data_IF_156951247866
#
_entry.id   IF_156951247866
#
_cell.length_a   1.000
_cell.length_b   1.000
_cell.length_c   1.000
_cell.angle_alpha   90.00
_cell.angle_beta   90.00
_cell.angle_gamma   90.00
#
_symmetry.space_group_name_H-M   'P 1'
#
loop_
_entity.id
_entity.type
_entity.pdbx_description
1 polymer ?
#
# COMPACT_ATOMS: atom_id res chain seq x y z
N UNK A 1 49.86 -12.07 17.52
CA UNK A 1 49.72 -12.44 16.01
C UNK A 1 48.31 -13.08 16.03
N UNK A 2 47.81 -12.10 15.48
CA UNK A 2 45.97 -11.96 14.74
C UNK A 2 45.47 -13.16 15.35
N UNK A 3 44.14 -12.78 16.15
CA UNK A 3 42.54 -12.81 15.59
C UNK A 3 41.90 -14.08 14.45
N UNK A 4 41.09 -14.14 15.35
CA UNK A 4 39.87 -14.24 14.55
C UNK A 4 38.92 -14.83 15.28
N UNK A 5 37.29 -13.67 15.40
CA UNK A 5 36.27 -13.36 16.00
C UNK A 5 35.19 -14.05 14.33
N UNK A 6 34.34 -14.99 14.76
CA UNK A 6 33.42 -15.09 13.59
C UNK A 6 32.48 -13.96 14.09
N UNK A 7 31.79 -13.26 12.48
CA UNK A 7 31.23 -12.11 12.77
C UNK A 7 29.98 -13.03 12.20
N UNK A 8 28.80 -12.98 13.04
CA UNK A 8 27.32 -13.24 12.46
C UNK A 8 26.63 -12.70 11.98
N UNK A 9 26.81 -12.70 10.35
CA UNK A 9 25.72 -12.34 9.97
C UNK A 9 24.46 -12.38 10.17
N UNK A 10 23.43 -12.03 10.25
CA UNK A 10 21.97 -11.97 10.74
C UNK A 10 21.05 -12.06 9.89
N UNK A 11 20.53 -13.22 9.21
CA UNK A 11 19.38 -13.29 8.97
C UNK A 11 17.84 -12.75 9.64
N UNK A 12 17.64 -11.46 9.04
CA UNK A 12 16.23 -11.16 9.80
C UNK A 12 15.40 -12.09 8.98
N UNK A 13 14.95 -13.25 10.16
CA UNK A 13 13.50 -13.19 9.83
C UNK A 13 12.50 -12.59 10.01
N UNK A 14 11.64 -12.79 8.47
CA UNK A 14 10.26 -11.45 8.29
C UNK A 14 9.51 -12.39 8.79
N UNK A 15 8.87 -11.78 10.27
CA UNK A 15 7.27 -11.50 10.97
C UNK A 15 6.50 -11.27 9.60
N UNK A 16 5.77 -11.72 8.46
CA UNK A 16 4.47 -11.49 8.40
C UNK A 16 2.97 -11.03 8.93
N UNK A 17 2.41 -10.30 8.99
CA UNK A 17 1.64 -9.36 9.33
C UNK A 17 0.11 -8.86 8.76
N UNK A 18 -0.25 -9.56 8.40
CA UNK A 18 -2.34 -9.49 8.27
C UNK A 18 -2.05 -9.12 6.88
N UNK A 19 -2.46 -10.40 6.12
CA UNK A 19 -3.55 -10.00 5.10
C UNK A 19 -4.77 -9.69 5.02
N UNK A 20 -5.36 -8.46 4.51
CA UNK A 20 -6.54 -8.78 4.64
C UNK A 20 -7.31 -9.25 3.86
N UNK A 21 -7.53 -10.83 4.26
CA UNK A 21 -8.70 -11.61 3.41
C UNK A 21 -10.54 -11.16 3.85
N UNK A 22 -10.95 -10.66 2.85
CA UNK A 22 -12.37 -10.67 2.13
C UNK A 22 -13.46 -11.69 2.04
N UNK A 23 -12.87 -12.79 2.76
CA UNK A 23 -13.41 -14.37 2.65
C UNK A 23 -14.22 -14.53 4.00
N UNK A 24 -14.81 -13.99 4.36
CA UNK A 24 -15.95 -14.29 4.91
C UNK A 24 -17.17 -14.35 4.84
N UNK A 25 -18.06 -15.23 4.10
CA UNK A 25 -19.57 -15.75 3.86
C UNK A 25 -18.66 -17.57 3.29
N UNK A 26 -19.51 -18.03 4.78
CA UNK A 26 -19.58 -19.60 5.16
C UNK A 26 -20.38 -20.28 3.75
N UNK A 27 -19.44 -21.17 2.71
CA UNK A 27 -20.63 -22.00 1.78
C UNK A 27 -21.00 -23.40 2.83
N UNK A 28 -22.38 -23.64 3.07
CA UNK A 28 -22.95 -24.37 3.91
C UNK A 28 -22.80 -25.91 2.58
N UNK A 29 -22.28 -27.17 3.70
CA UNK A 29 -22.37 -28.07 3.26
C UNK A 29 -23.04 -29.37 3.55
N UNK A 30 -22.95 -30.05 2.51
CA UNK A 30 -24.15 -31.36 2.56
C UNK A 30 -22.81 -32.83 1.68
N UNK A 31 -23.44 -34.01 2.27
CA UNK A 31 -22.14 -35.13 3.06
C UNK A 31 -21.80 -36.39 2.09
N UNK A 32 -21.00 -36.87 1.54
CA UNK A 32 -20.73 -38.23 1.62
C UNK A 32 -20.67 -38.25 -0.55
N UNK A 33 -19.64 -39.35 -0.86
CA UNK A 33 -18.97 -40.67 -0.05
C UNK A 33 -17.93 -40.88 -0.78
N UNK A 34 -16.85 -41.74 -0.12
CA UNK A 34 -15.59 -42.53 -0.92
C UNK A 34 -16.00 -43.59 -1.35
N UNK A 35 -14.72 -43.61 -2.31
CA UNK A 35 -14.01 -44.92 -2.91
C UNK A 35 -12.48 -44.75 -3.24
N UNK A 36 -11.73 -45.56 -3.41
CA UNK A 36 -10.33 -45.43 -3.81
C UNK A 36 -10.17 -46.91 -4.58
N UNK A 37 -9.21 -46.98 -5.91
CA UNK A 37 -8.74 -47.85 -6.20
C UNK A 37 -7.64 -47.61 -7.24
N UNK A 38 -6.32 -48.45 -7.43
CA UNK A 38 -4.95 -47.81 -7.15
C UNK A 38 -4.22 -47.45 -8.74
N UNK A 39 -3.28 -46.93 -8.53
CA UNK A 39 -2.26 -46.05 -9.51
C UNK A 39 -2.04 -46.36 -10.52
N UNK A 40 -2.02 -45.50 -11.84
CA UNK A 40 -1.41 -45.63 -13.19
C UNK A 40 -0.08 -44.51 -13.07
N UNK A 41 0.91 -44.95 -13.99
CA UNK A 41 1.76 -43.80 -14.09
C UNK A 41 1.18 -42.25 -14.83
N UNK A 42 1.40 -41.55 -13.96
CA UNK A 42 0.92 -39.77 -14.43
C UNK A 42 2.25 -39.33 -15.20
N UNK A 43 1.55 -38.87 -16.38
CA UNK A 43 2.52 -37.83 -17.35
C UNK A 43 2.05 -36.84 -16.57
N UNK A 44 2.78 -35.71 -15.78
CA UNK A 44 2.93 -34.92 -15.25
C UNK A 44 2.65 -33.67 -16.29
N UNK A 45 1.25 -33.30 -16.04
CA UNK A 45 -0.04 -32.51 -16.39
C UNK A 45 0.73 -30.85 -16.97
N UNK A 46 0.95 -30.24 -17.53
CA UNK A 46 1.56 -28.92 -17.94
C UNK A 46 1.20 -27.63 -17.33
N UNK A 47 0.42 -28.04 -15.56
CA UNK A 47 0.09 -27.55 -15.04
C UNK A 47 1.21 -27.90 -13.54
N UNK A 48 1.61 -29.17 -13.84
CA UNK A 48 2.27 -29.31 -12.68
C UNK A 48 3.72 -29.06 -12.88
N UNK A 49 4.52 -29.36 -13.77
CA UNK A 49 5.75 -28.25 -14.08
C UNK A 49 5.70 -27.09 -14.05
N UNK A 50 4.86 -26.24 -14.33
CA UNK A 50 4.62 -24.23 -13.80
C UNK A 50 4.74 -24.33 -12.42
N UNK A 51 4.03 -25.93 -11.39
CA UNK A 51 3.76 -25.34 -9.94
C UNK A 51 4.94 -25.80 -9.30
N UNK A 52 5.80 -27.00 -10.54
CA UNK A 52 7.27 -27.44 -9.91
C UNK A 52 8.02 -26.62 -9.48
N UNK A 53 8.03 -25.63 -11.53
CA UNK A 53 9.35 -24.79 -11.26
C UNK A 53 8.90 -23.22 -10.15
N UNK A 54 7.52 -23.04 -10.02
CA UNK A 54 7.28 -22.18 -9.28
C UNK A 54 7.65 -22.20 -7.82
N UNK A 55 7.84 -23.66 -6.92
CA UNK A 55 8.51 -24.13 -5.60
C UNK A 55 9.81 -23.64 -5.69
N UNK A 56 10.57 -24.14 -7.08
CA UNK A 56 11.84 -24.63 -7.04
C UNK A 56 13.08 -23.35 -6.71
N UNK A 57 12.08 -22.25 -7.65
CA UNK A 57 12.38 -20.97 -7.61
C UNK A 57 12.52 -19.94 -6.45
N UNK A 58 11.23 -20.46 -5.42
CA UNK A 58 10.71 -19.89 -4.74
C UNK A 58 11.58 -20.37 -3.10
N UNK A 59 12.59 -20.97 -3.22
CA UNK A 59 13.11 -22.27 -2.44
C UNK A 59 12.31 -22.72 -1.50
N UNK A 60 11.19 -23.10 -1.87
CA UNK A 60 9.87 -24.10 -1.12
C UNK A 60 10.68 -25.33 -1.83
N UNK A 61 10.95 -26.41 -0.42
CA UNK A 61 11.41 -27.47 -0.10
C UNK A 61 10.57 -28.42 -0.83
N UNK A 62 10.90 -28.76 -1.44
CA UNK A 62 9.68 -29.66 -2.60
C UNK A 62 9.76 -31.49 -2.06
N UNK A 63 9.18 -31.48 -0.89
CA UNK A 63 8.84 -32.23 0.22
C UNK A 63 7.96 -32.57 0.57
N UNK A 64 6.61 -32.77 -0.42
CA UNK A 64 5.12 -33.24 0.14
C UNK A 64 4.52 -33.24 -0.90
N UNK A 65 4.48 -33.54 -2.51
CA UNK A 65 3.38 -33.49 -3.54
C UNK A 65 3.02 -34.78 -3.81
N UNK A 66 2.53 -35.83 -3.55
CA UNK A 66 1.92 -36.79 -3.39
C UNK A 66 0.68 -36.81 -3.12
N UNK A 67 -0.26 -36.24 -4.16
CA UNK A 67 -0.94 -36.46 -4.48
C UNK A 67 -2.09 -34.86 -4.21
N UNK A 68 -2.69 -33.95 -4.78
CA UNK A 68 -3.67 -32.86 -5.01
C UNK A 68 -4.40 -33.90 -4.97
N UNK A 69 -5.56 -33.08 -3.70
CA UNK A 69 -6.70 -34.11 -3.93
C UNK A 69 -7.82 -33.79 -5.09
N UNK A 70 -8.45 -34.70 -5.58
CA UNK A 70 -9.65 -34.38 -6.67
C UNK A 70 -10.76 -33.39 -6.00
N UNK A 71 -11.02 -32.71 -6.30
CA UNK A 71 -11.78 -32.09 -5.46
C UNK A 71 -11.78 -30.38 -4.53
N UNK A 72 -10.36 -29.82 -4.52
CA UNK A 72 -10.15 -28.77 -3.64
C UNK A 72 -10.72 -27.65 -4.58
N UNK A 73 -11.58 -27.17 -4.41
CA UNK A 73 -11.53 -25.63 -4.71
C UNK A 73 -11.07 -24.98 -4.46
N UNK A 74 -9.79 -24.23 -5.05
CA UNK A 74 -9.06 -23.01 -4.87
C UNK A 74 -9.54 -21.96 -4.24
N UNK A 75 -9.44 -21.93 -3.09
CA UNK A 75 -9.56 -20.66 -1.92
C UNK A 75 -9.20 -19.53 -2.93
N UNK A 76 -9.22 -18.50 -3.59
CA UNK A 76 -8.87 -17.08 -4.16
C UNK A 76 -7.87 -16.33 -2.66
N UNK A 77 -6.69 -16.81 -3.56
CA UNK A 77 -5.71 -15.98 -2.21
C UNK A 77 -5.34 -14.75 -2.53
N UNK A 78 -5.97 -13.65 -1.46
CA UNK A 78 -5.88 -12.26 -1.38
C UNK A 78 -4.16 -11.96 -1.10
N UNK A 79 -3.47 -12.24 -2.40
CA UNK A 79 -2.23 -11.13 -2.37
C UNK A 79 -1.98 -10.13 -3.05
N UNK A 80 -2.40 -9.41 -2.12
CA UNK A 80 -2.57 -7.99 -1.90
C UNK A 80 -1.69 -6.65 -1.92
N UNK A 81 -1.41 -6.39 -0.69
CA UNK A 81 -0.53 -5.47 -0.29
C UNK A 81 0.23 -6.52 1.07
N UNK A 82 1.43 -5.66 1.35
CA UNK A 82 2.12 -5.82 2.55
C UNK A 82 1.99 -4.59 3.07
N UNK A 83 1.14 -4.90 4.57
CA UNK A 83 1.15 -4.06 5.37
C UNK A 83 1.85 -3.85 6.20
N UNK A 84 2.92 -2.70 6.40
CA UNK A 84 3.93 -2.99 7.43
C UNK A 84 3.63 -1.45 8.83
N UNK A 85 2.92 -1.67 9.92
CA UNK A 85 3.23 -0.53 10.80
C UNK A 85 4.38 -0.97 11.83
N UNK A 86 4.84 -0.22 12.13
CA UNK A 86 5.72 -0.33 13.78
C UNK A 86 5.26 -1.23 14.87
N UNK A 87 5.30 -2.01 14.94
CA UNK A 87 5.00 -3.25 15.88
C UNK A 87 5.36 -2.74 17.79
N UNK A 88 3.74 -1.87 18.44
CA UNK A 88 3.83 -1.64 19.55
C UNK A 88 4.71 -3.08 20.30
N UNK A 89 5.91 -2.82 20.94
CA UNK A 89 7.28 -3.68 21.81
C UNK A 89 6.23 -4.74 22.46
N UNK A 90 6.22 -6.13 21.70
CA UNK A 90 6.06 -7.64 22.74
C UNK A 90 7.75 -7.09 23.98
N UNK A 91 8.46 -6.58 24.33
CA UNK A 91 9.13 -6.16 25.51
C UNK A 91 10.74 -5.66 24.59
N UNK A 92 11.10 -4.66 25.65
CA UNK A 92 12.17 -4.02 25.81
C UNK A 92 13.10 -3.73 24.64
N UNK A 93 12.81 -3.55 23.77
CA UNK A 93 13.30 -2.75 22.43
C UNK A 93 12.76 -1.32 22.16
N UNK A 94 13.35 -0.29 22.01
CA UNK A 94 12.84 1.09 22.35
C UNK A 94 12.61 1.74 20.67
N UNK A 95 11.82 0.93 20.24
CA UNK A 95 11.64 1.72 18.62
C UNK A 95 11.00 3.26 19.11
N UNK A 96 11.04 3.71 18.24
CA UNK A 96 10.73 5.38 17.93
C UNK A 96 9.28 5.42 17.96
N UNK A 97 8.82 6.49 18.52
CA UNK A 97 6.81 7.08 18.23
C UNK A 97 6.80 6.79 16.81
N UNK A 98 5.51 6.45 16.87
CA UNK A 98 5.20 6.94 15.59
C UNK A 98 5.15 8.22 14.83
N UNK A 99 4.97 8.18 13.30
CA UNK A 99 5.20 9.47 13.34
C UNK A 99 3.60 9.26 11.65
N UNK A 100 3.40 10.98 11.29
CA UNK A 100 2.51 10.94 10.76
C UNK A 100 3.27 10.44 9.16
N UNK A 101 3.55 10.04 8.95
CA UNK A 101 4.36 9.39 7.55
C UNK A 101 4.11 8.08 7.06
N UNK A 102 3.18 8.10 6.03
CA UNK A 102 3.41 7.01 5.24
C UNK A 102 4.31 6.92 4.03
N UNK A 103 4.93 5.88 4.01
CA UNK A 103 5.69 5.41 2.59
C UNK A 103 5.05 4.62 1.86
N UNK A 104 4.52 4.22 0.63
CA UNK A 104 4.27 3.13 -0.40
C UNK A 104 4.80 2.90 -1.55
N UNK A 105 5.53 1.90 -2.05
CA UNK A 105 5.55 1.02 -3.36
C UNK A 105 4.54 0.49 -3.89
N UNK A 106 4.06 1.40 -4.66
CA UNK A 106 2.71 1.00 -5.38
C UNK A 106 3.23 0.08 -6.82
N UNK A 107 4.86 -0.25 -6.88
CA UNK A 107 5.28 -0.71 -8.41
C UNK A 107 6.21 -1.89 -7.89
N UNK A 108 6.73 -1.98 -6.99
CA UNK A 108 7.81 -3.12 -6.61
C UNK A 108 6.88 -4.56 -6.16
N UNK A 109 5.55 -4.66 -6.57
CA UNK A 109 5.23 -6.09 -6.42
C UNK A 109 5.65 -7.24 -7.91
N UNK A 110 6.02 -8.37 -7.04
CA UNK A 110 6.53 -9.08 -7.89
C UNK A 110 6.17 -10.79 -7.85
N UNK A 111 5.43 -10.11 -7.38
CA UNK A 111 4.38 -11.96 -7.21
C UNK A 111 3.29 -11.87 -8.58
N UNK A 112 3.41 -12.79 -9.16
CA UNK A 112 3.11 -12.70 -10.95
C UNK A 112 1.62 -13.46 -10.58
N UNK A 113 -0.03 -13.04 -10.36
CA UNK A 113 -1.23 -13.97 -10.77
C UNK A 113 -1.30 -15.04 -11.66
N UNK A 114 -1.91 -16.37 -11.29
CA UNK A 114 -1.53 -17.08 -11.80
C UNK A 114 -2.40 -17.42 -13.38
N UNK A 115 -3.39 -16.37 -13.26
CA UNK A 115 -4.48 -15.73 -14.26
C UNK A 115 -3.60 -14.76 -15.33
N UNK A 116 -2.33 -14.57 -15.00
CA UNK A 116 -1.40 -13.74 -15.85
C UNK A 116 -1.16 -14.30 -17.23
N UNK A 117 -1.86 -14.50 -18.17
CA UNK A 117 -1.07 -14.64 -19.59
C UNK A 117 -0.55 -13.48 -20.14
N UNK A 118 0.24 -13.62 -19.75
CA UNK A 118 1.75 -12.24 -20.22
C UNK A 118 2.27 -13.38 -21.59
N UNK A 119 2.86 -12.47 -22.56
CA UNK A 119 3.50 -12.74 -23.79
C UNK A 119 4.88 -12.95 -23.53
N UNK A 120 5.74 -11.16 -23.03
CA UNK A 120 6.82 -11.42 -23.39
C UNK A 120 7.98 -12.58 -22.32
N UNK A 121 9.39 -12.55 -22.95
CA UNK A 121 10.09 -13.42 -21.80
C UNK A 121 9.62 -13.01 -20.52
N UNK A 122 9.77 -13.41 -19.48
CA UNK A 122 9.99 -12.96 -17.88
C UNK A 122 10.51 -12.16 -17.94
N UNK A 123 12.08 -12.03 -18.13
CA UNK A 123 13.11 -11.30 -17.75
C UNK A 123 12.40 -9.59 -18.35
N UNK A 124 11.66 -9.80 -19.83
CA UNK A 124 11.58 -8.37 -20.08
C UNK A 124 10.28 -8.16 -19.35
N UNK A 125 9.28 -8.75 -18.88
CA UNK A 125 8.28 -8.56 -18.41
C UNK A 125 8.25 -7.86 -17.20
N UNK A 126 9.73 -8.41 -16.11
CA UNK A 126 9.67 -7.66 -15.18
C UNK A 126 10.70 -6.64 -15.39
N UNK A 127 10.96 -6.13 -16.61
CA UNK A 127 11.15 -4.95 -16.99
C UNK A 127 10.29 -3.67 -16.67
N UNK A 128 9.23 -4.02 -16.14
CA UNK A 128 7.70 -3.03 -15.92
C UNK A 128 7.73 -2.99 -14.60
N UNK A 129 9.04 -3.60 -13.53
CA UNK A 129 8.57 -3.53 -12.55
C UNK A 129 9.53 -2.17 -11.94
N UNK A 130 8.74 -1.46 -10.74
CA UNK A 130 9.95 -0.64 -10.36
C UNK A 130 10.51 -1.81 -9.34
N UNK A 131 11.53 -2.58 -9.65
CA UNK A 131 11.91 -3.93 -8.84
C UNK A 131 12.91 -3.11 -7.81
N UNK A 132 12.31 -3.84 -6.26
CA UNK A 132 12.89 -3.51 -5.21
C UNK A 132 12.77 -2.23 -4.54
N UNK A 133 12.21 -1.17 -4.89
CA UNK A 133 11.78 -0.09 -3.92
C UNK A 133 11.10 -0.57 -2.65
N UNK A 134 10.40 -1.33 -2.70
CA UNK A 134 10.45 -2.13 -1.32
C UNK A 134 10.96 -2.19 -0.46
N UNK A 135 12.01 -3.16 -0.88
CA UNK A 135 13.22 -3.27 0.04
C UNK A 135 13.88 -1.63 0.49
N UNK A 136 14.11 -0.88 -0.68
CA UNK A 136 14.70 0.46 -0.45
C UNK A 136 13.72 1.12 0.73
N UNK A 137 12.83 0.97 0.54
CA UNK A 137 11.91 1.72 1.70
C UNK A 137 11.79 1.10 2.78
N UNK A 138 12.01 0.00 2.86
CA UNK A 138 11.46 -0.59 4.18
C UNK A 138 12.42 -0.19 5.50
N UNK A 139 13.40 0.32 5.11
CA UNK A 139 13.60 1.00 6.61
C UNK A 139 13.22 2.21 7.06
N UNK A 140 12.52 2.92 6.41
CA UNK A 140 11.60 3.73 6.76
C UNK A 140 10.71 3.42 7.83
N UNK A 141 10.64 1.98 8.44
CA UNK A 141 9.65 1.38 9.99
C UNK A 141 10.61 2.06 10.95
N UNK A 142 11.66 1.56 10.84
CA UNK A 142 12.62 2.16 11.98
C UNK A 142 12.91 3.71 12.29
N UNK A 143 12.17 4.59 11.31
CA UNK A 143 11.55 5.79 11.63
C UNK A 143 10.36 6.31 12.27
N UNK A 144 9.34 4.90 12.94
CA UNK A 144 8.00 5.13 13.03
C UNK A 144 7.40 5.38 11.50
N UNK A 145 7.58 5.35 10.76
CA UNK A 145 6.69 5.47 9.13
C UNK A 145 5.85 4.61 9.31
N UNK A 146 5.14 4.71 8.65
CA UNK A 146 3.75 3.44 8.42
C UNK A 146 4.01 3.23 6.94
N UNK A 147 3.86 1.50 6.40
CA UNK A 147 4.80 1.43 5.28
C UNK A 147 3.86 0.63 4.31
N UNK A 148 3.40 0.85 3.27
CA UNK A 148 2.91 -0.34 2.15
C UNK A 148 3.63 -0.59 0.93
N UNK A 149 3.13 -1.55 0.63
CA UNK A 149 3.83 -1.94 -0.47
C UNK A 149 3.01 -3.38 -1.31
N UNK A 150 2.81 -2.79 -2.76
CA UNK A 150 2.12 -3.96 -3.59
C UNK A 150 2.61 -5.15 -3.88
N UNK A 151 2.01 -6.04 -3.89
CA UNK A 151 2.79 -7.73 -4.08
C UNK A 151 2.76 -7.94 -5.36
N UNK A 152 1.87 -7.70 -6.02
CA UNK A 152 1.36 -7.88 -7.44
C UNK A 152 2.61 -7.09 -9.01
N UNK A 153 2.77 -6.84 -9.45
CA UNK A 153 2.98 -6.29 -10.70
C UNK A 153 1.85 -5.21 -11.21
N UNK A 154 2.76 -3.93 -12.07
CA UNK A 154 1.84 -3.06 -12.02
C UNK A 154 1.58 -2.95 -13.38
N UNK A 155 2.69 -4.51 -13.77
CA UNK A 155 2.13 -4.79 -15.62
C UNK A 155 0.60 -5.87 -15.56
N UNK A 156 0.23 -5.89 -15.04
CA UNK A 156 -1.19 -6.79 -14.26
C UNK A 156 -2.46 -5.68 -14.16
N UNK A 157 -2.03 -4.82 -13.40
CA UNK A 157 -2.64 -3.62 -13.02
C UNK A 157 -2.19 -2.47 -12.24
N UNK A 158 -2.09 -1.51 -12.83
CA UNK A 158 -1.22 -0.07 -12.08
C UNK A 158 -2.53 0.82 -11.46
N UNK A 159 -1.84 0.33 -9.81
CA UNK A 159 -2.79 1.18 -8.95
C UNK A 159 -2.70 2.82 -9.09
N UNK A 160 -1.51 3.33 -9.26
CA UNK A 160 -0.78 4.73 -9.54
C UNK A 160 -1.56 4.96 -10.49
N UNK A 161 -2.48 4.71 -11.58
CA UNK A 161 -3.69 5.18 -12.31
C UNK A 161 -5.09 5.16 -11.75
N UNK A 162 -5.68 6.18 -12.58
CA UNK A 162 -7.13 6.32 -12.54
C UNK A 162 -7.89 5.13 -12.68
N UNK A 163 -9.27 4.17 -12.08
CA UNK A 163 -9.70 3.35 -12.55
C UNK A 163 -10.93 2.89 -14.01
N UNK A 164 -10.89 4.56 -14.68
CA UNK A 164 -11.52 4.67 -15.91
C UNK A 164 -10.40 5.10 -17.16
N UNK A 165 -8.61 5.13 -16.86
CA UNK A 165 -8.09 4.88 -17.53
C UNK A 165 -7.20 3.80 -18.05
N UNK A 166 -8.33 3.71 -18.86
CA UNK A 166 -8.38 2.02 -19.43
C UNK A 166 -8.46 2.41 -21.06
N UNK A 167 -7.49 1.34 -21.43
CA UNK A 167 -7.15 1.30 -23.00
C UNK A 167 -8.30 0.26 -23.89
N UNK A 168 -8.99 0.99 -24.23
CA UNK A 168 -10.36 0.41 -24.88
C UNK A 168 -9.91 -1.04 -26.05
N UNK A 169 -8.90 -0.79 -26.61
CA UNK A 169 -8.00 -1.49 -27.97
C UNK A 169 -7.79 -2.71 -27.06
N UNK A 170 -7.40 -2.94 -26.14
CA UNK A 170 -7.32 -4.18 -25.15
C UNK A 170 -8.71 -5.26 -24.64
N UNK A 171 -9.59 -4.46 -24.95
CA UNK A 171 -10.94 -5.29 -24.74
C UNK A 171 -11.25 -6.34 -25.49
N UNK A 172 -12.31 -7.22 -25.12
CA UNK A 172 -12.76 -8.58 -26.35
C UNK A 172 -14.02 -7.93 -26.47
N UNK A 173 -14.28 -7.01 -25.94
CA UNK A 173 -15.67 -6.19 -25.80
C UNK A 173 -15.55 -5.02 -24.99
N UNK A 174 -16.92 -4.12 -25.18
CA UNK A 174 -17.37 -3.08 -24.81
C UNK A 174 -17.27 -2.61 -23.12
N UNK A 175 -16.81 -1.96 -22.58
CA UNK A 175 -16.53 -1.52 -21.47
C UNK A 175 -17.76 -1.08 -20.83
N UNK A 176 -18.80 -1.34 -19.57
CA UNK A 176 -19.71 -1.38 -19.48
C UNK A 176 -19.68 0.04 -18.78
N UNK A 177 -18.79 0.62 -18.64
CA UNK A 177 -18.30 1.64 -17.44
C UNK A 177 -17.70 2.57 -17.97
N UNK A 178 -17.61 4.27 -17.70
CA UNK A 178 -16.74 5.90 -18.34
C UNK A 178 -15.61 5.21 -18.82
N UNK A 179 -15.19 5.35 -19.61
CA UNK A 179 -13.40 5.17 -19.70
C UNK A 179 -12.70 6.70 -20.06
N UNK A 180 -11.77 7.14 -19.55
CA UNK A 180 -11.45 8.10 -20.16
C UNK A 180 -10.05 8.10 -19.90
N UNK A 181 -9.27 7.57 -21.15
CA UNK A 181 -7.61 7.04 -21.72
C UNK A 181 -7.30 8.64 -21.54
N UNK A 182 -5.98 8.45 -20.73
CA UNK A 182 -5.10 9.30 -21.24
C UNK A 182 -3.86 9.60 -21.61
N UNK A 183 -3.65 10.57 -22.12
CA UNK A 183 -1.95 10.46 -22.85
C UNK A 183 -0.88 9.39 -22.42
N UNK A 184 -1.07 9.01 -21.52
CA UNK A 184 -0.17 7.51 -20.63
C UNK A 184 -0.74 6.21 -21.18
N UNK A 185 -2.13 5.94 -21.30
CA UNK A 185 -3.19 4.84 -22.02
C UNK A 185 -2.89 4.89 -23.69
N UNK A 186 -2.59 6.31 -24.54
CA UNK A 186 -2.44 6.29 -25.85
C UNK A 186 -0.79 5.47 -25.85
N UNK A 187 0.19 5.88 -25.02
CA UNK A 187 1.33 5.26 -24.93
C UNK A 187 1.12 3.93 -24.24
N UNK A 188 0.27 3.21 -23.80
CA UNK A 188 0.32 1.48 -23.29
C UNK A 188 0.46 1.79 -22.25
N UNK A 189 0.49 2.53 -21.50
CA UNK A 189 0.63 2.86 -19.86
C UNK A 189 -0.20 3.37 -19.37
N UNK A 190 -1.53 2.74 -19.37
CA UNK A 190 -2.95 2.91 -18.90
C UNK A 190 -2.95 1.96 -17.18
N UNK A 191 -4.68 2.00 -16.92
CA UNK A 191 -4.94 1.39 -15.90
C UNK A 191 -3.84 -0.36 -16.13
N UNK A 192 -4.66 -0.75 -17.14
CA UNK A 192 -3.93 -2.15 -17.71
C UNK A 192 -2.80 -1.41 -18.72
N UNK A 193 -1.67 -2.07 -18.56
CA UNK A 193 -0.39 -2.01 -19.60
C UNK A 193 -0.57 -2.60 -21.11
N UNK A 194 -0.39 -1.75 -22.24
CA UNK A 194 -0.41 -2.47 -23.28
C UNK A 194 0.84 -2.99 -23.53
N UNK A 195 2.27 -2.12 -23.55
CA UNK A 195 3.62 -2.61 -23.39
C UNK A 195 4.02 -2.55 -22.04
N UNK A 196 5.43 -3.37 -21.85
CA UNK A 196 6.19 -3.34 -20.79
C UNK A 196 6.89 -2.05 -21.16
N UNK A 197 8.08 -2.16 -22.41
CA UNK A 197 8.93 -1.33 -22.61
C UNK A 197 8.63 -1.33 -24.45
N UNK A 198 9.52 -0.03 -24.84
CA UNK A 198 8.81 0.25 -26.50
C UNK A 198 9.12 -1.14 -27.23
N UNK A 199 8.13 -1.37 -27.82
CA UNK A 199 8.05 -2.53 -28.99
C UNK A 199 7.55 -3.87 -28.33
N UNK A 200 7.26 -3.71 -26.82
CA UNK A 200 7.29 -5.28 -26.41
C UNK A 200 6.06 -5.37 -25.64
N UNK A 201 4.76 -6.09 -26.32
CA UNK A 201 3.80 -5.66 -25.43
C UNK A 201 3.07 -6.82 -25.05
N UNK A 202 2.51 -6.56 -23.82
CA UNK A 202 2.31 -7.16 -22.57
C UNK A 202 1.25 -8.79 -22.73
N UNK A 203 0.80 -8.76 -23.95
CA UNK A 203 -0.47 -9.74 -24.48
C UNK A 203 0.00 -9.77 -25.56
N UNK A 204 -0.25 -11.22 -26.18
CA UNK A 204 -0.29 -12.12 -27.55
C UNK A 204 -0.69 -11.06 -28.66
N UNK A 205 -0.30 -11.73 -30.00
CA UNK A 205 -1.08 -10.51 -30.91
C UNK A 205 -2.46 -11.03 -30.50
N UNK A 206 -3.72 -10.34 -31.20
CA UNK A 206 -5.18 -10.63 -30.91
C UNK A 206 -5.87 -11.35 -30.02
N UNK A 207 -5.03 -11.17 -28.60
CA UNK A 207 -5.65 -11.70 -27.20
C UNK A 207 -5.85 -10.36 -26.58
N UNK A 208 -7.37 -10.39 -26.50
CA UNK A 208 -7.54 -9.29 -25.71
C UNK A 208 -8.30 -10.17 -24.16
N UNK A 209 -8.32 -8.87 -23.35
CA UNK A 209 -9.30 -8.98 -21.92
C UNK A 209 -10.46 -8.92 -22.23
N UNK A 210 -10.78 -9.73 -21.34
CA UNK A 210 -12.46 -9.99 -20.73
C UNK A 210 -13.26 -8.94 -20.35
N UNK A 211 -14.09 -8.53 -19.85
CA UNK A 211 -14.74 -7.49 -19.24
C UNK A 211 -14.27 -7.69 -17.43
N UNK A 212 -14.82 -9.59 -18.21
CA UNK A 212 -14.93 -10.52 -16.35
C UNK A 212 -13.01 -9.96 -15.97
N UNK A 213 -12.35 -10.54 -16.63
CA UNK A 213 -10.86 -10.23 -16.35
C UNK A 213 -10.56 -9.12 -15.47
N UNK A 214 -10.40 -7.81 -16.20
CA UNK A 214 -10.31 -6.43 -15.90
C UNK A 214 -11.37 -5.99 -14.69
N UNK A 215 -12.12 -6.73 -14.37
CA UNK A 215 -13.03 -6.36 -13.65
C UNK A 215 -12.71 -6.72 -12.02
N UNK A 216 -12.24 -8.05 -12.64
CA UNK A 216 -11.77 -9.55 -11.40
C UNK A 216 -10.08 -8.62 -10.89
N UNK A 217 -9.59 -7.74 -11.69
CA UNK A 217 -7.78 -6.99 -11.39
C UNK A 217 -8.69 -6.18 -10.64
N UNK A 218 -9.45 -5.18 -10.87
CA UNK A 218 -10.24 -4.02 -10.25
C UNK A 218 -10.20 -4.44 -8.61
N UNK A 219 -11.42 -5.07 -8.36
CA UNK A 219 -11.84 -5.66 -7.26
C UNK A 219 -10.82 -6.12 -6.58
N UNK A 220 -10.13 -7.13 -7.13
CA UNK A 220 -9.15 -8.09 -6.09
C UNK A 220 -7.51 -7.43 -5.59
N UNK A 221 -7.25 -6.90 -6.42
CA UNK A 221 -5.79 -5.43 -6.67
C UNK A 221 -5.99 -4.14 -6.07
N UNK A 222 -6.59 -3.88 -7.21
CA UNK A 222 -6.60 -2.25 -7.54
C UNK A 222 -7.78 -1.73 -5.99
N UNK A 223 -8.50 -1.65 -5.99
CA UNK A 223 -9.77 -1.51 -4.90
C UNK A 223 -8.90 -1.56 -3.25
N UNK A 224 -8.65 -2.70 -3.26
CA UNK A 224 -8.03 -3.47 -1.87
C UNK A 224 -6.72 -2.65 -1.37
N UNK A 225 -5.70 -2.16 -2.36
CA UNK A 225 -4.65 -1.75 -1.75
C UNK A 225 -4.86 -0.41 -1.91
N UNK A 226 -6.00 0.81 -2.86
CA UNK A 226 -6.14 1.79 -2.46
C UNK A 226 -7.33 1.82 -1.02
N UNK A 227 -7.64 0.78 -0.78
CA UNK A 227 -8.10 1.18 0.67
C UNK A 227 -7.70 0.78 1.91
N UNK A 228 -6.26 0.16 1.34
CA UNK A 228 -5.06 -0.04 2.18
C UNK A 228 -4.51 1.62 2.52
N UNK A 229 -4.09 2.10 1.56
CA UNK A 229 -3.78 3.57 1.60
C UNK A 229 -4.45 4.70 2.49
N UNK A 230 -5.87 4.44 1.84
CA UNK A 230 -6.95 5.10 2.61
C UNK A 230 -7.06 5.00 4.00
N UNK A 231 -7.09 3.93 4.41
CA UNK A 231 -6.88 3.55 5.80
C UNK A 231 -6.07 3.99 6.66
N UNK A 232 -4.56 3.67 5.88
CA UNK A 232 -3.45 4.34 6.90
C UNK A 232 -3.46 6.23 6.71
N UNK A 233 -3.77 6.45 5.41
CA UNK A 233 -3.97 7.81 5.59
C UNK A 233 -4.83 8.68 6.55
N UNK A 234 -5.96 7.83 6.92
CA UNK A 234 -7.03 8.29 7.55
C UNK A 234 -6.82 7.87 9.14
N UNK A 235 -5.90 6.91 9.58
CA UNK A 235 -5.51 6.53 10.88
C UNK A 235 -4.33 7.88 11.41
N UNK A 236 -3.25 7.63 11.03
CA UNK A 236 -2.41 8.90 10.99
C UNK A 236 -3.16 9.95 10.98
N UNK A 237 -3.99 10.50 9.98
CA UNK A 237 -4.34 11.92 10.61
C UNK A 237 -5.30 12.15 11.28
N UNK A 238 -6.06 10.59 11.55
CA UNK A 238 -6.89 10.98 13.07
C UNK A 238 -6.08 11.19 13.83
N UNK A 239 -4.64 10.29 14.42
CA UNK A 239 -3.62 10.34 15.55
C UNK A 239 -3.16 12.10 15.68
N UNK A 240 -2.79 12.95 14.33
CA UNK A 240 -1.57 13.53 14.09
C UNK A 240 -2.51 14.59 13.94
N UNK A 241 -3.71 14.92 13.12
CA UNK A 241 -4.20 15.85 12.82
C UNK A 241 -3.62 16.43 11.38
N UNK A 242 -2.48 15.46 10.92
CA UNK A 242 -1.86 15.69 9.64
C UNK A 242 -1.27 14.23 9.25
N UNK A 243 -0.78 14.32 7.73
CA UNK A 243 -0.22 12.99 7.48
C UNK A 243 0.43 13.65 6.19
N UNK A 244 1.65 12.80 6.20
CA UNK A 244 2.59 13.30 5.21
C UNK A 244 3.05 12.02 4.33
N UNK A 245 3.14 11.26 3.13
CA UNK A 245 2.53 10.80 2.41
C UNK A 245 3.53 10.84 1.06
N UNK A 246 4.74 9.99 1.22
CA UNK A 246 5.78 9.50 0.24
C UNK A 246 5.10 8.37 -0.60
N UNK A 247 5.01 8.22 -1.59
CA UNK A 247 5.07 7.79 -3.22
C UNK A 247 5.90 7.72 -3.86
N UNK A 248 6.72 6.55 -3.48
CA UNK A 248 8.34 6.00 -4.06
C UNK A 248 8.40 5.05 -5.20
N UNK A 249 8.88 5.22 -5.87
CA UNK A 249 8.22 4.92 -7.23
C UNK A 249 10.53 4.68 -7.93
N UNK A 250 10.88 4.16 -8.42
CA UNK A 250 11.94 3.83 -9.65
C UNK A 250 11.68 4.47 -10.99
N UNK A 251 12.58 4.93 -11.66
CA UNK A 251 12.34 5.45 -13.33
C UNK A 251 13.64 5.02 -14.12
N UNK A 252 13.22 4.36 -15.07
CA UNK A 252 14.05 4.39 -16.39
C UNK A 252 15.37 5.48 -16.19
N UNK A 253 16.60 4.99 -15.99
CA UNK A 253 17.94 5.67 -16.30
C UNK A 253 17.73 6.68 -17.20
N UNK A 254 17.38 6.33 -18.36
CA UNK A 254 17.27 7.52 -19.55
C UNK A 254 16.23 7.32 -19.77
N UNK A 255 15.70 8.82 -20.70
CA UNK A 255 14.24 8.51 -21.19
C UNK A 255 13.69 7.94 -22.59
N UNK A 256 13.23 7.12 -22.88
CA UNK A 256 12.62 6.56 -24.01
C UNK A 256 11.53 6.45 -24.75
N UNK A 257 11.38 6.42 -25.89
CA UNK A 257 10.00 6.87 -26.43
C UNK A 257 8.67 6.59 -25.96
N UNK A 258 8.30 5.64 -24.71
CA UNK A 258 7.50 6.17 -23.97
C UNK A 258 7.10 6.77 -22.93
N UNK A 259 8.19 7.76 -22.96
CA UNK A 259 8.54 8.64 -21.66
C UNK A 259 8.43 9.81 -22.50
N UNK A 260 7.80 11.11 -21.17
CA UNK A 260 7.28 12.52 -21.63
C UNK A 260 8.64 13.21 -21.99
N UNK A 261 10.18 12.83 -21.79
CA UNK A 261 11.23 13.39 -21.98
C UNK A 261 11.77 13.17 -23.30
N UNK A 262 11.16 12.11 -24.06
CA UNK A 262 11.79 11.67 -25.01
C UNK A 262 13.25 10.41 -24.69
N UNK A 263 13.26 9.80 -25.90
CA UNK A 263 14.83 9.11 -26.14
C UNK A 263 16.07 9.59 -25.88
N UNK A 264 16.74 9.05 -24.92
CA UNK A 264 18.14 9.55 -24.68
C UNK A 264 17.99 10.15 -23.44
N UNK A 265 16.77 11.07 -23.01
CA UNK A 265 17.02 11.98 -21.97
C UNK A 265 17.62 11.58 -20.78
N UNK A 266 18.81 12.74 -20.52
CA UNK A 266 19.47 12.34 -18.39
C UNK A 266 18.41 12.84 -17.72
N UNK A 267 18.23 12.10 -16.66
CA UNK A 267 17.28 12.05 -15.92
C UNK A 267 18.73 12.37 -14.49
N UNK A 268 18.02 13.11 -13.14
CA UNK A 268 18.85 12.90 -12.28
C UNK A 268 18.63 11.81 -11.18
N UNK A 269 19.18 12.09 -9.95
CA UNK A 269 19.05 10.90 -9.00
C UNK A 269 17.76 10.25 -8.65
N UNK A 270 17.54 11.78 -8.55
CA UNK A 270 15.74 11.75 -7.72
C UNK A 270 15.05 12.65 -8.51
N UNK A 271 13.74 12.55 -8.64
CA UNK A 271 12.61 13.49 -9.04
C UNK A 271 11.58 13.49 -8.10
N UNK A 272 11.54 14.28 -7.61
CA UNK A 272 10.31 14.94 -6.52
C UNK A 272 9.26 15.41 -7.10
N UNK A 273 7.74 14.85 -7.03
CA UNK A 273 6.66 15.35 -7.73
C UNK A 273 5.51 16.02 -6.72
N UNK A 274 4.89 16.87 -6.55
CA UNK A 274 4.26 17.49 -5.81
C UNK A 274 2.51 18.00 -6.79
N UNK A 275 2.74 17.64 -7.49
CA UNK A 275 1.22 18.01 -8.41
C UNK A 275 2.09 19.39 -9.04
N UNK A 276 2.84 19.84 -8.77
CA UNK A 276 3.27 21.38 -9.24
C UNK A 276 2.61 22.14 -7.99
N UNK A 277 2.71 21.82 -6.98
CA UNK A 277 2.15 22.55 -5.04
C UNK A 277 0.69 22.05 -4.86
N UNK A 278 -0.11 20.91 -5.74
CA UNK A 278 -1.26 21.03 -5.69
C UNK A 278 -1.31 19.56 -4.82
N UNK A 279 -0.38 18.82 -4.23
CA UNK A 279 -0.15 17.73 -3.31
C UNK A 279 0.09 17.94 -2.13
N UNK A 280 1.09 18.88 -1.74
CA UNK A 280 1.69 19.07 -1.41
C UNK A 280 2.37 20.74 -0.40
N UNK A 281 2.54 20.59 0.57
CA UNK A 281 3.05 22.00 1.27
C UNK A 281 4.33 22.50 0.99
N UNK A 282 4.42 23.88 0.27
CA UNK A 282 6.04 24.14 -0.20
C UNK A 282 7.00 23.83 0.69
N UNK A 283 6.95 23.79 2.07
CA UNK A 283 7.73 23.81 3.15
C UNK A 283 8.19 22.53 2.94
N UNK A 284 7.13 21.13 3.08
CA UNK A 284 7.67 19.70 3.14
C UNK A 284 8.20 19.46 1.86
N UNK A 285 8.05 19.47 0.42
CA UNK A 285 8.48 19.58 -0.98
C UNK A 285 10.11 19.97 -0.63
N UNK A 286 10.36 21.08 -0.15
CA UNK A 286 11.90 21.57 0.24
C UNK A 286 12.59 20.80 0.95
N UNK A 287 12.05 20.62 1.79
CA UNK A 287 12.74 19.92 2.85
C UNK A 287 12.85 18.24 2.70
N UNK A 288 12.11 17.83 1.87
CA UNK A 288 11.87 16.49 1.16
C UNK A 288 13.65 16.71 0.71
N UNK A 289 13.01 17.67 -0.74
CA UNK A 289 14.57 17.63 -1.63
C UNK A 289 16.19 18.32 -0.83
N UNK A 290 15.90 19.11 0.06
CA UNK A 290 17.16 18.96 0.62
C UNK A 290 17.87 18.02 1.79
N UNK A 291 16.89 16.91 1.84
CA UNK A 291 16.91 15.64 3.02
C UNK A 291 17.89 15.03 2.00
N UNK A 292 17.62 15.03 0.34
CA UNK A 292 18.17 13.99 0.12
C UNK A 292 19.16 14.16 -0.75
N UNK A 293 19.60 15.97 -1.32
CA UNK A 293 20.67 16.58 -1.67
C UNK A 293 21.76 16.40 -0.62
N UNK A 294 21.27 16.42 0.57
CA UNK A 294 22.51 16.25 1.69
C UNK A 294 23.04 14.84 1.71
N UNK A 295 22.27 13.77 1.03
CA UNK A 295 23.00 12.60 0.71
C UNK A 295 23.55 12.29 -0.45
N UNK A 296 24.19 13.86 -1.06
CA UNK A 296 24.99 13.54 -2.06
C UNK A 296 23.99 13.65 -3.80
N UNK A 297 22.76 13.30 -3.97
CA UNK A 297 21.88 13.00 -4.60
C UNK A 297 21.44 14.25 -5.50
N UNK A 298 21.59 14.11 -6.99
CA UNK A 298 21.01 15.23 -7.82
C UNK A 298 19.28 15.10 -7.41
N UNK A 299 19.16 16.27 -7.39
CA UNK A 299 17.42 16.41 -7.75
C UNK A 299 16.69 17.49 -8.97
N UNK A 300 15.53 16.64 -9.00
CA UNK A 300 14.82 17.97 -10.20
C UNK A 300 13.15 17.72 -9.40
N UNK A 301 12.37 18.74 -9.72
CA UNK A 301 11.31 18.79 -8.89
C UNK A 301 10.03 18.68 -10.13
N UNK A 302 9.55 17.83 -10.00
CA UNK A 302 8.00 18.17 -11.07
C UNK A 302 8.42 17.69 -12.73
N UNK A 303 10.16 17.49 -12.46
CA UNK A 303 10.20 17.20 -14.34
C UNK A 303 11.16 15.68 -14.41
N UNK A 304 11.28 14.57 -14.76
CA UNK A 304 9.97 14.49 -15.75
C UNK A 304 8.32 14.46 -15.39
N UNK A 305 8.19 13.95 -14.51
CA UNK A 305 7.08 13.52 -13.20
C UNK A 305 6.87 14.26 -12.40
N UNK A 306 5.96 14.92 -12.50
CA UNK A 306 5.05 15.57 -11.41
C UNK A 306 4.35 15.37 -10.42
N UNK A 307 4.02 13.56 -9.97
CA UNK A 307 2.83 12.98 -9.56
C UNK A 307 1.66 12.77 -10.48
N UNK A 308 1.60 11.28 -9.85
CA UNK A 308 0.35 10.63 -10.81
C UNK A 308 -1.03 10.46 -10.04
N UNK A 309 -1.64 9.29 -10.07
CA UNK A 309 -2.98 9.05 -9.68
C UNK A 309 -2.86 9.13 -8.23
N UNK A 310 -2.04 8.64 -7.58
CA UNK A 310 -2.09 8.29 -6.05
C UNK A 310 -2.39 9.61 -5.16
N UNK A 311 -1.11 10.87 -5.36
CA UNK A 311 -1.40 11.53 -5.37
C UNK A 311 -2.58 12.77 -5.91
N UNK A 312 -3.00 12.28 -6.80
CA UNK A 312 -4.48 12.84 -7.50
C UNK A 312 -5.09 12.57 -6.66
N UNK A 313 -5.51 11.34 -6.02
CA UNK A 313 -6.74 10.94 -4.92
C UNK A 313 -6.19 11.14 -3.59
N UNK A 314 -5.42 11.41 -3.45
CA UNK A 314 -5.23 11.22 -1.56
C UNK A 314 -4.71 12.65 -1.18
N UNK A 315 -3.72 13.60 -1.89
CA UNK A 315 -3.42 14.66 -1.80
C UNK A 315 -4.56 15.90 -1.97
N UNK A 316 -4.27 16.84 -0.50
CA UNK A 316 -5.64 17.70 -0.02
C UNK A 316 -5.05 18.26 1.08
N UNK A 317 -3.84 18.97 0.56
CA UNK A 317 -2.91 20.15 1.79
C UNK A 317 -3.49 21.30 2.28
N UNK A 318 -4.56 21.59 2.05
CA UNK A 318 -5.70 22.01 2.74
C UNK A 318 -6.18 21.64 3.76
N UNK A 319 -6.57 20.27 3.49
CA UNK A 319 -6.87 19.49 4.91
C UNK A 319 -5.77 18.30 5.57
N UNK A 320 -4.80 18.70 5.32
CA UNK A 320 -3.49 18.33 6.27
C UNK A 320 -2.90 17.18 5.72
N UNK A 321 -3.19 16.68 4.48
CA UNK A 321 -2.92 15.06 3.47
C UNK A 321 -2.08 15.94 2.54
N UNK A 322 -0.51 15.47 2.80
CA UNK A 322 0.25 16.27 1.72
C UNK A 322 1.05 14.93 1.12
N UNK A 323 1.01 14.60 -0.15
CA UNK A 323 1.20 13.73 -0.99
C UNK A 323 2.31 13.86 -1.57
N UNK A 324 3.44 13.71 -1.72
CA UNK A 324 4.54 13.56 -2.70
C UNK A 324 5.11 11.81 -3.87
N UNK A 325 5.22 12.52 -4.53
CA UNK A 325 6.00 11.17 -5.46
C UNK A 325 7.58 11.39 -5.41
N UNK A 326 8.31 10.00 -5.25
CA UNK A 326 9.65 10.14 -4.87
C UNK A 326 10.24 9.47 -6.09
N UNK A 327 10.73 9.39 -7.27
CA UNK A 327 11.18 9.01 -8.62
C UNK A 327 12.77 8.66 -8.34
N UNK A 328 13.11 7.50 -8.08
CA UNK A 328 14.39 6.99 -8.21
C UNK A 328 15.02 6.55 -9.17
N UNK A 329 16.10 7.17 -9.83
CA UNK A 329 16.81 6.28 -10.85
C UNK A 329 17.56 5.25 -10.85
N UNK A 330 17.21 4.08 -11.65
CA UNK A 330 17.58 3.04 -11.59
C UNK A 330 19.22 2.17 -11.21
N UNK A 331 19.68 3.63 -11.79
CA UNK A 331 21.26 3.59 -12.04
C UNK A 331 21.53 3.65 -10.81
N UNK A 332 21.23 4.19 -10.38
CA UNK A 332 21.46 4.32 -8.52
C UNK A 332 21.68 2.70 -7.74
N UNK A 333 21.09 1.74 -8.70
CA UNK A 333 20.75 0.12 -7.31
C UNK A 333 20.49 -0.87 -8.79
N UNK A 334 20.06 -0.56 -9.89
CA UNK A 334 19.61 -1.79 -10.78
C UNK A 334 20.12 -2.23 -11.88
N UNK A 335 20.58 -3.02 -12.64
CA UNK A 335 20.58 -3.77 -13.93
C UNK A 335 19.22 -3.68 -14.39
N UNK A 336 19.31 -2.88 -15.23
CA UNK A 336 17.71 -2.73 -15.63
C UNK A 336 17.30 -3.45 -16.64
N UNK A 337 18.31 -4.58 -17.52
CA UNK A 337 18.56 -5.24 -18.67
C UNK A 337 17.82 -6.92 -18.13
N UNK A 338 18.98 -7.40 -16.32
CA UNK A 338 18.81 -8.27 -16.05
C UNK A 338 17.01 -8.25 -15.00
N UNK A 339 16.87 -6.94 -14.62
CA UNK A 339 16.53 -6.84 -13.22
C UNK A 339 16.55 -7.46 -11.96
N UNK A 340 17.95 -6.87 -11.89
CA UNK A 340 18.80 -7.57 -10.66
C UNK A 340 20.10 -6.61 -9.62
N UNK A 341 19.57 -6.54 -8.90
CA UNK A 341 20.14 -5.49 -7.88
C UNK A 341 21.68 -5.10 -8.39
N UNK A 342 23.11 -4.34 -8.61
CA UNK A 342 23.76 -3.82 -9.10
C UNK A 342 24.66 -4.44 -7.19
N UNK A 343 26.03 -5.28 -7.85
CA UNK A 343 26.37 -6.08 -7.03
C UNK A 343 27.58 -5.29 -6.20
N UNK A 344 27.76 -4.07 -6.71
CA UNK A 344 29.11 -2.96 -6.49
C UNK A 344 28.58 -2.33 -4.94
N UNK A 345 27.52 -2.63 -4.44
CA UNK A 345 27.27 -2.17 -2.93
C UNK A 345 26.70 -0.93 -3.38
N UNK A 346 26.42 -0.31 -4.43
CA UNK A 346 25.21 0.44 -4.61
C UNK A 346 23.54 0.85 -3.89
N UNK A 347 23.27 -0.75 -4.38
CA UNK A 347 22.02 -0.82 -3.50
C UNK A 347 22.37 -0.52 -2.33
N UNK A 348 22.86 -0.66 -1.29
CA UNK A 348 23.25 -1.17 0.03
C UNK A 348 23.76 0.16 0.38
N UNK A 349 24.31 1.49 -0.60
CA UNK A 349 24.69 2.68 -0.66
C UNK A 349 23.31 3.25 -0.42
N UNK A 350 22.76 2.93 -1.41
CA UNK A 350 21.36 4.51 -1.83
C UNK A 350 20.26 3.77 -0.30
N UNK A 351 19.60 2.23 -0.30
CA UNK A 351 19.17 2.14 1.02
C UNK A 351 19.52 2.69 1.91
N UNK A 352 21.06 2.90 2.56
CA UNK A 352 21.47 3.39 3.72
C UNK A 352 21.10 5.21 3.85
N UNK A 353 21.47 5.82 2.72
CA UNK A 353 20.90 7.33 2.06
C UNK A 353 19.69 7.29 2.68
N UNK A 354 18.79 6.62 1.67
CA UNK A 354 16.94 6.91 2.09
C UNK A 354 16.92 6.27 3.28
N UNK A 355 17.32 5.50 4.37
CA UNK A 355 17.06 5.15 5.69
C UNK A 355 17.42 6.74 7.04
N UNK A 356 18.66 7.24 6.35
CA UNK A 356 18.71 8.53 6.86
C UNK A 356 17.69 9.83 6.71
N UNK A 357 17.49 9.51 5.28
CA UNK A 357 16.74 10.60 4.75
C UNK A 357 14.89 10.37 5.38
N UNK A 358 14.47 8.96 5.57
CA UNK A 358 13.20 8.75 5.97
C UNK A 358 13.46 9.24 7.52
N UNK A 359 13.96 9.15 8.24
CA UNK A 359 15.09 9.66 9.60
C UNK A 359 14.57 10.91 10.02
N UNK A 360 14.79 11.50 9.07
CA UNK A 360 14.92 13.36 8.76
C UNK A 360 13.83 12.88 8.36
N UNK A 361 12.94 13.43 8.07
CA UNK A 361 11.42 13.38 7.53
C UNK A 361 10.72 13.10 8.64
N UNK A 362 10.94 11.85 9.37
CA UNK A 362 10.38 11.53 10.41
C UNK A 362 9.72 12.20 11.60
N UNK A 363 11.36 13.08 11.60
CA UNK A 363 11.43 13.94 12.64
C UNK A 363 10.73 15.39 12.41
N UNK A 364 10.98 15.64 11.33
CA UNK A 364 10.40 16.91 10.66
C UNK A 364 8.62 16.88 11.16
N UNK A 365 7.99 15.63 10.52
CA UNK A 365 6.61 15.50 10.11
C UNK A 365 6.01 15.81 11.80
N UNK A 366 6.41 14.81 12.85
CA UNK A 366 6.49 14.83 13.87
C UNK A 366 6.35 16.56 14.76
N UNK A 367 7.35 17.20 14.72
CA UNK A 367 7.43 18.68 14.77
C UNK A 367 6.45 19.47 14.15
N UNK A 368 6.04 19.14 13.05
CA UNK A 368 4.98 19.81 12.52
C UNK A 368 3.61 19.32 12.75
N UNK A 369 3.43 18.16 13.16
CA UNK A 369 1.91 17.72 13.63
C UNK A 369 1.92 17.85 15.06
N UNK A 370 2.99 18.24 16.15
CA UNK A 370 2.72 19.15 17.42
C UNK A 370 2.94 20.72 17.37
N UNK A 371 3.15 21.05 16.46
CA UNK A 371 2.50 22.53 15.46
C UNK A 371 1.05 22.61 15.55
N UNK A 372 0.28 21.45 14.97
CA UNK A 372 -0.79 21.81 14.37
C UNK A 372 -1.60 21.26 15.59
N UNK A 373 -1.28 20.94 16.39
CA UNK A 373 -2.11 20.36 17.41
C UNK A 373 -1.82 21.21 18.86
N UNK A 374 -1.16 21.87 18.72
CA UNK A 374 -1.19 22.93 19.68
C UNK A 374 -0.61 22.09 21.22
N UNK A 375 -0.14 20.93 21.33
CA UNK A 375 0.75 20.45 22.34
C UNK A 375 1.75 19.63 21.84
N UNK A 376 3.27 19.04 22.38
CA UNK A 376 3.86 18.37 22.03
C UNK A 376 3.08 16.73 22.30
N UNK A 377 3.40 15.68 21.35
CA UNK A 377 3.16 14.53 21.18
C UNK A 377 3.38 13.73 22.64
N UNK A 378 2.65 13.78 23.33
CA UNK A 378 3.37 12.70 24.38
C UNK A 378 3.46 11.28 24.19
N UNK A 379 4.40 10.26 24.40
CA UNK A 379 4.81 8.50 23.93
C UNK A 379 3.50 7.97 24.55
N UNK A 380 2.05 8.12 24.66
CA UNK A 380 1.54 7.25 25.65
C UNK A 380 0.17 7.34 24.71
N UNK A 381 0.33 6.89 23.28
CA UNK A 381 -1.25 6.06 23.10
C UNK A 381 -1.35 5.45 22.81
N UNK A 382 -2.08 4.15 23.25
CA UNK A 382 -2.13 2.84 23.55
C UNK A 382 -2.94 2.30 22.36
N UNK A 383 -2.26 1.23 22.13
CA UNK A 383 -3.19 0.24 21.02
C UNK A 383 -4.98 0.17 21.17
N UNK A 384 -5.06 -0.34 22.40
CA UNK A 384 -6.47 0.33 22.37
C UNK A 384 -7.46 1.20 22.27
N UNK A 385 -6.51 2.39 22.29
CA UNK A 385 -7.43 3.66 21.75
C UNK A 385 -6.97 4.27 19.90
N UNK A 386 -5.94 3.63 19.86
CA UNK A 386 -6.26 3.54 17.87
C UNK A 386 -6.80 2.63 17.58
N UNK A 387 -7.78 1.29 18.10
CA UNK A 387 -8.28 0.21 17.59
C UNK A 387 -9.67 1.47 17.89
N UNK A 388 -10.11 1.65 18.88
CA UNK A 388 -11.39 2.30 19.42
C UNK A 388 -11.83 4.21 18.27
N UNK A 389 -10.69 4.36 17.72
CA UNK A 389 -10.62 5.56 16.91
C UNK A 389 -11.26 5.33 15.50
N UNK A 390 -10.08 4.29 14.74
CA UNK A 390 -10.42 3.74 13.79
C UNK A 390 -11.10 3.09 12.52
N UNK A 391 -11.56 1.78 13.72
CA UNK A 391 -13.08 0.99 13.25
C UNK A 391 -14.45 1.62 12.87
N UNK A 392 -14.75 2.30 13.34
CA UNK A 392 -16.41 3.21 13.29
C UNK A 392 -15.68 3.89 11.79
N UNK A 393 -14.83 4.71 11.75
CA UNK A 393 -14.33 5.23 10.66
C UNK A 393 -14.39 4.22 9.32
N UNK A 394 -13.72 3.08 9.52
CA UNK A 394 -13.27 1.79 7.91
C UNK A 394 -14.77 1.42 8.24
N UNK A 395 -15.45 0.91 9.21
CA UNK A 395 -17.02 0.02 8.73
C UNK A 395 -18.13 1.12 8.17
N UNK A 396 -17.79 2.47 8.60
CA UNK A 396 -18.68 3.72 7.35
C UNK A 396 -18.28 3.51 6.25
N UNK A 397 -17.13 3.29 5.77
CA UNK A 397 -16.75 3.46 4.38
C UNK A 397 -16.89 2.16 3.75
N UNK A 398 -16.76 1.09 4.67
CA UNK A 398 -16.92 -0.10 3.77
C UNK A 398 -18.50 -0.93 3.94
N UNK A 399 -19.29 0.32 4.65
CA UNK A 399 -20.66 -0.29 4.31
C UNK A 399 -21.41 0.33 3.38
N UNK A 400 -20.67 2.07 3.35
CA UNK A 400 -21.04 2.92 2.32
C UNK A 400 -20.75 2.60 0.92
N UNK A 401 -20.11 1.70 0.91
CA UNK A 401 -19.37 0.80 -0.29
C UNK A 401 -20.09 -0.41 -0.63
N UNK A 402 -21.28 -0.35 -0.03
CA UNK A 402 -22.26 -1.81 -0.32
C UNK A 402 -21.39 -3.17 0.08
N UNK A 403 -20.40 -2.93 1.29
CA UNK A 403 -19.66 -4.29 1.78
C UNK A 403 -20.66 -4.69 3.08
N UNK A 404 -20.10 -5.92 3.13
CA UNK A 404 -21.01 -6.46 4.78
C UNK A 404 -19.70 -6.67 5.58
N UNK A 405 -20.24 -5.93 7.14
CA UNK A 405 -18.90 -6.02 7.58
C UNK A 405 -19.66 -6.64 8.72
N UNK A 406 -19.01 -7.58 9.37
CA UNK A 406 -19.27 -8.77 10.08
C UNK A 406 -19.37 -8.27 11.44
N UNK A 407 -20.54 -8.50 12.80
CA UNK A 407 -20.41 -8.21 13.51
C UNK A 407 -19.05 -8.36 14.35
N UNK A 408 -18.44 -9.52 14.43
CA UNK A 408 -17.42 -10.22 14.92
C UNK A 408 -16.12 -9.92 15.20
N UNK A 409 -16.34 -8.44 13.89
CA UNK A 409 -14.99 -7.38 13.60
C UNK A 409 -15.50 -6.28 14.40
N UNK A 410 -16.36 -6.36 15.34
CA UNK A 410 -16.55 -5.51 16.65
C UNK A 410 -16.91 -5.88 17.88
N UNK A 411 -16.53 -7.16 18.17
CA UNK A 411 -16.69 -7.78 19.21
C UNK A 411 -15.34 -7.55 20.60
N UNK A 412 -14.01 -7.17 20.14
CA UNK A 412 -13.27 -6.71 20.68
C UNK A 412 -13.92 -5.41 21.72
N UNK A 413 -14.85 -4.78 21.08
CA UNK A 413 -15.03 -3.35 21.75
C UNK A 413 -16.00 -3.61 23.28
N UNK A 414 -16.93 -4.92 23.49
CA UNK A 414 -17.66 -4.78 24.64
C UNK A 414 -16.91 -5.82 25.64
N UNK A 415 -15.76 -6.89 25.08
CA UNK A 415 -15.23 -7.54 26.66
C UNK A 415 -14.31 -7.04 27.46
N UNK A 416 -13.97 -5.37 27.19
CA UNK A 416 -12.90 -4.69 27.64
C UNK A 416 -13.48 -3.73 29.43
N UNK A 417 -14.57 -4.79 30.07
CA UNK A 417 -15.17 -4.12 30.95
C UNK A 417 -15.61 -5.19 31.88
N UNK A 418 -15.07 -6.31 32.58
CA UNK A 418 -15.75 -6.96 33.48
C UNK A 418 -13.83 -7.60 34.20
N UNK A 419 -13.20 -6.19 34.76
CA UNK A 419 -12.84 -7.23 36.09
C UNK A 419 -12.34 -5.82 37.08
N UNK A 420 -13.51 -5.35 38.21
CA UNK A 420 -12.95 -4.34 38.80
C UNK A 420 -13.49 -4.49 40.21
N UNK A 421 -12.65 -5.42 40.72
CA UNK A 421 -13.01 -6.50 42.06
C UNK A 421 -13.47 -4.67 43.18
N UNK A 422 -14.70 -5.27 43.47
CA UNK A 422 -15.49 -4.92 44.87
C UNK A 422 -14.31 -4.63 46.00
N UNK A 423 -13.46 -4.32 46.66
CA UNK A 423 -13.29 -3.57 47.82
C UNK A 423 -13.92 -2.73 48.54
N UNK A 424 -14.94 -3.20 49.66
CA UNK A 424 -16.02 -2.93 50.00
C UNK A 424 -15.00 -1.91 51.11
N UNK A 425 -15.10 -0.86 51.97
CA UNK A 425 -15.45 -0.38 53.02
C UNK A 425 -15.98 0.49 53.48
N UNK A 426 -16.92 0.54 54.63
CA UNK A 426 -17.85 1.43 55.04
C UNK A 426 -17.74 2.72 55.75
N UNK A 427 -18.81 3.43 55.75
CA UNK A 427 -19.04 4.28 57.05
C UNK A 427 -18.36 5.83 56.40
N UNK A 428 -19.33 6.59 55.49
CA UNK A 428 -19.81 7.71 56.06
C UNK A 428 -21.31 8.37 55.51
N UNK A 429 -21.88 7.86 56.57
CA UNK A 429 -23.21 8.69 56.01
C UNK A 429 -23.51 10.39 56.50
N UNK A 430 -23.96 11.35 55.37
CA UNK A 430 -24.11 12.80 56.00
C UNK A 430 -25.25 13.16 54.68
N UNK A 431 -26.04 12.68 55.08
CA UNK A 431 -27.57 13.30 53.80
C UNK A 431 -27.89 14.88 54.88
N UNK A 432 -27.42 16.32 53.86
CA UNK A 432 -28.38 17.21 54.42
C UNK A 432 -28.79 18.03 53.21
N UNK A 433 -30.08 18.04 52.81
CA UNK A 433 -30.85 19.30 52.58
C UNK A 433 -30.11 20.56 51.72
N UNK A 434 -30.81 20.58 50.39
CA UNK A 434 -32.35 21.58 50.48
C UNK A 434 -31.73 22.85 49.65
N UNK A 435 -32.63 23.08 48.86
CA UNK A 435 -33.13 24.41 48.58
C UNK A 435 -32.51 25.62 47.52
N UNK A 436 -32.46 26.09 46.51
CA UNK A 436 -33.25 27.00 46.22
C UNK A 436 -33.77 27.05 44.22
N UNK A 437 -34.93 27.82 44.64
CA UNK A 437 -35.82 28.35 43.54
C UNK A 437 -34.97 28.66 42.03
N UNK A 438 -36.25 28.19 41.17
CA UNK A 438 -36.15 28.96 39.51
C UNK A 438 -36.31 30.55 39.10
N UNK A 439 -35.82 30.84 38.09
CA UNK A 439 -36.53 31.41 37.11
C UNK A 439 -35.93 31.25 35.77
N UNK A 440 -36.83 32.32 34.60
CA UNK A 440 -36.78 31.02 33.53
C UNK A 440 -36.35 32.42 32.41
N UNK A 441 -35.97 32.39 30.89
CA UNK A 441 -35.85 32.32 29.81
C UNK A 441 -35.53 31.76 28.88
N UNK A 442 -36.35 31.93 27.87
CA UNK A 442 -37.21 32.36 26.61
C UNK A 442 -36.61 31.88 25.30
N UNK A 443 -36.81 31.49 24.75
CA UNK A 443 -37.61 31.11 22.81
C UNK A 443 -36.64 30.49 21.86
N UNK A 444 -36.97 29.38 22.06
CA UNK A 444 -36.50 28.64 20.33
C UNK A 444 -37.11 29.24 18.94
N UNK A 445 -36.89 30.33 18.44
CA UNK A 445 -37.51 29.76 16.94
C UNK A 445 -36.56 29.69 16.24
N UNK A 446 -37.41 28.29 15.42
CA UNK A 446 -37.49 27.74 14.51
C UNK A 446 -36.34 28.30 12.91
N UNK A 447 -35.94 26.98 12.69
CA UNK A 447 -34.76 27.68 10.93
C UNK A 447 -35.76 27.00 9.99
N UNK A 448 -36.42 27.76 9.05
CA UNK A 448 -36.89 27.05 7.89
C UNK A 448 -35.59 26.63 6.48
N UNK A 449 -36.43 26.11 6.07
CA UNK A 449 -35.74 25.27 4.79
C UNK A 449 -35.47 26.44 3.40
N UNK A 450 -34.18 25.38 2.61
CA UNK A 450 -34.36 26.50 1.57
C UNK A 450 -32.76 25.62 0.74
N UNK A 451 -33.15 24.57 -0.03
CA UNK A 451 -33.74 24.76 -1.61
C UNK A 451 -32.89 25.83 -2.42
N UNK A 452 -31.43 25.28 -3.26
CA UNK A 452 -31.81 26.19 -4.09
C UNK A 452 -30.96 25.35 -5.40
N UNK A 453 -31.53 25.32 -6.48
CA UNK A 453 -31.70 24.45 -7.90
C UNK A 453 -30.24 25.27 -8.51
N UNK A 454 -29.91 24.22 -9.59
CA UNK A 454 -28.49 23.63 -10.35
C UNK A 454 -29.28 24.84 -11.73
N UNK A 455 -28.42 25.97 -12.57
CA UNK A 455 -28.69 25.82 -14.02
C UNK A 455 -27.34 25.53 -15.14
N UNK A 456 -27.61 24.35 -15.79
CA UNK A 456 -27.62 24.20 -17.17
C UNK A 456 -26.73 24.55 -18.17
#
# INVERSE_FOLDING_TARGET
>A
MRQFIPVIHGSLDWIALEACSLASLKPVTLPHQRHREPAAAVELHPSAAKLYNYCRFNGIPGKQLDSVPEGASVAEEAHVAVYLQPITPVTGERHRARAPLLVDSPHSGRIYPVDFEFYPEFTKLRRGEDAYVDRLVAPALHSGATVIAALFPRTYIDVNRHENDIDVELLASPWPYPVRPSEKTARGLGLLRRYVIPGEPVYAPGKRLTVEQVHHRIVSYFEPYLTLVANAIDALHSEFGVVYHLDVHSMKSRGNAMTPDGAGASRPDVVVGDLRGLACEPEFTQFVVQALEAEGLSVSVNKPYAGAGILRRFGAPQDGVHCLQIELNRALYLDEEQVECLSDGRFERLQSALARVFARVADWTLKRAAEEMGKPISEQDTEADFVRRVLPSVARRLRSSGMRVSASLLEPLLLGDADGGHESDPDSNDSLDSDYEQEPEISEKQSPKGLYCIPS
#
